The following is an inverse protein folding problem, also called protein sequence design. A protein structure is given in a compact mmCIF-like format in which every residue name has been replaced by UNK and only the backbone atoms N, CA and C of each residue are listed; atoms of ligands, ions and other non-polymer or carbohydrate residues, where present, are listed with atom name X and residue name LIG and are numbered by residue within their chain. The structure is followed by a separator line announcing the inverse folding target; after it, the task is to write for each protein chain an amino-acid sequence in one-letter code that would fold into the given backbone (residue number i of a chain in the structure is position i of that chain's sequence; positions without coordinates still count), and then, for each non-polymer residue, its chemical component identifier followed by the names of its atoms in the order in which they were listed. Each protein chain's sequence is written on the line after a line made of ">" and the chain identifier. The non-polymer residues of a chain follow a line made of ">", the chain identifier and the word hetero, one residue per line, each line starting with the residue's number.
data_IF_145155790395
#
_entry.id   IF_145155790395
#
_cell.length_a   1.000
_cell.length_b   1.000
_cell.length_c   1.000
_cell.angle_alpha   90.00
_cell.angle_beta   90.00
_cell.angle_gamma   90.00
#
_symmetry.space_group_name_H-M   'P 1'
#
loop_
_entity.id
_entity.type
_entity.pdbx_description
1 polymer ?
#
# COMPACT_ATOMS: atom_id res chain seq x y z
N UNK A 1 54.96 -13.57 -16.50
CA UNK A 1 53.66 -14.55 -15.88
C UNK A 1 52.43 -13.71 -16.26
N UNK A 2 52.03 -14.21 -17.20
CA UNK A 2 50.96 -14.21 -18.01
C UNK A 2 49.93 -14.41 -16.86
N UNK A 3 48.71 -13.99 -16.22
CA UNK A 3 47.97 -14.22 -15.75
C UNK A 3 46.55 -14.76 -16.68
N UNK A 4 46.70 -16.11 -16.28
CA UNK A 4 45.46 -16.45 -17.64
C UNK A 4 44.43 -16.46 -16.61
N UNK A 5 43.46 -15.43 -16.62
CA UNK A 5 42.18 -15.03 -16.10
C UNK A 5 41.29 -16.19 -16.75
N UNK A 6 40.92 -17.19 -15.45
CA UNK A 6 39.60 -18.56 -16.45
C UNK A 6 39.00 -17.60 -16.50
N UNK A 7 37.96 -18.40 -17.93
CA UNK A 7 36.30 -18.00 -18.17
C UNK A 7 35.55 -18.37 -16.73
N UNK A 8 35.88 -19.08 -16.45
CA UNK A 8 35.23 -19.07 -15.11
C UNK A 8 35.00 -18.15 -13.83
N UNK A 9 36.06 -17.44 -13.93
CA UNK A 9 35.80 -16.04 -13.01
C UNK A 9 35.04 -15.11 -13.74
N UNK A 10 35.68 -15.05 -14.74
CA UNK A 10 34.31 -13.77 -15.73
C UNK A 10 32.60 -14.11 -15.92
N UNK A 11 32.59 -15.31 -15.70
CA UNK A 11 31.33 -16.48 -15.35
C UNK A 11 30.71 -15.94 -14.48
N UNK A 12 31.51 -16.17 -13.42
CA UNK A 12 30.95 -16.19 -11.69
C UNK A 12 30.45 -14.51 -12.09
N UNK A 13 31.37 -13.38 -11.84
CA UNK A 13 31.49 -12.26 -11.91
C UNK A 13 29.77 -12.23 -12.78
N UNK A 14 29.98 -12.47 -13.85
CA UNK A 14 28.69 -11.93 -14.25
C UNK A 14 26.79 -12.57 -13.86
N UNK A 15 27.15 -13.24 -13.21
CA UNK A 15 26.07 -13.99 -12.83
C UNK A 15 25.74 -13.06 -11.42
N UNK A 16 27.28 -13.03 -10.81
CA UNK A 16 27.04 -12.05 -9.45
C UNK A 16 26.04 -10.30 -9.82
N UNK A 17 26.53 -10.08 -10.48
CA UNK A 17 26.01 -8.74 -11.58
C UNK A 17 24.60 -8.60 -11.78
N UNK A 18 24.05 -10.11 -12.16
CA UNK A 18 22.55 -10.36 -12.73
C UNK A 18 21.89 -10.73 -11.25
N UNK A 19 22.66 -11.21 -10.41
CA UNK A 19 21.85 -11.17 -9.18
C UNK A 19 21.17 -9.75 -8.57
N UNK A 20 22.15 -8.99 -8.83
CA UNK A 20 21.59 -7.88 -8.49
C UNK A 20 20.39 -6.94 -8.92
N UNK A 21 20.22 -7.10 -10.15
CA UNK A 21 19.51 -6.88 -10.80
C UNK A 21 17.89 -7.52 -10.57
N UNK A 22 17.95 -8.49 -9.67
CA UNK A 22 16.62 -8.72 -9.25
C UNK A 22 16.20 -8.49 -7.62
N UNK A 23 15.13 -7.16 -8.35
CA UNK A 23 15.16 -6.10 -7.29
C UNK A 23 13.60 -6.81 -6.34
N UNK A 24 13.92 -7.77 -5.67
CA UNK A 24 12.44 -7.82 -4.77
C UNK A 24 11.72 -6.69 -4.27
N UNK A 25 10.45 -6.17 -4.48
CA UNK A 25 10.08 -5.30 -4.25
C UNK A 25 9.03 -5.80 -3.19
N UNK A 26 9.63 -5.67 -1.75
CA UNK A 26 8.67 -5.98 -0.58
C UNK A 26 7.33 -4.78 -0.72
N UNK A 27 6.48 -5.24 -0.69
CA UNK A 27 5.48 -4.61 -0.54
C UNK A 27 5.16 -4.82 1.21
N UNK A 28 4.69 -4.09 1.59
CA UNK A 28 4.06 -3.92 3.16
C UNK A 28 2.79 -4.93 3.41
N UNK A 29 2.66 -5.19 4.33
CA UNK A 29 1.40 -6.58 4.29
C UNK A 29 0.44 -5.56 5.74
N UNK A 30 -0.25 -5.08 5.51
CA UNK A 30 -0.99 -4.20 6.04
C UNK A 30 -3.00 -4.19 6.30
N UNK A 31 -3.74 -4.19 7.19
CA UNK A 31 -5.29 -4.50 7.43
C UNK A 31 -5.58 -3.07 7.00
N UNK A 32 -7.05 -3.04 6.25
CA UNK A 32 -7.14 -1.97 5.87
C UNK A 32 -8.76 -2.01 6.22
N UNK A 33 -9.74 -0.69 6.61
CA UNK A 33 -10.76 -0.49 6.76
C UNK A 33 -11.80 0.37 5.77
N UNK A 34 -13.03 0.84 5.99
CA UNK A 34 -13.60 1.70 5.17
C UNK A 34 -13.97 2.96 6.02
N UNK A 35 -13.53 3.98 4.86
CA UNK A 35 -13.69 5.33 5.19
C UNK A 35 -14.98 5.87 4.91
N UNK A 36 -16.06 6.11 5.93
CA UNK A 36 -17.61 6.87 5.29
C UNK A 36 -17.24 8.18 5.35
N UNK A 37 -18.08 8.54 4.69
CA UNK A 37 -18.31 10.18 4.48
C UNK A 37 -18.78 10.91 5.85
N UNK A 38 -18.61 11.74 6.89
CA UNK A 38 -18.28 13.19 6.42
C UNK A 38 -16.37 12.96 5.90
N UNK A 39 -15.93 13.57 4.79
CA UNK A 39 -14.26 13.22 4.68
C UNK A 39 -13.49 14.81 5.03
N UNK A 40 -14.35 15.69 5.19
CA UNK A 40 -13.45 16.68 5.76
C UNK A 40 -14.09 17.34 7.01
N UNK A 41 -13.35 17.85 7.63
CA UNK A 41 -12.18 18.38 7.19
C UNK A 41 -11.19 17.21 7.38
N UNK A 42 -9.86 16.96 6.02
CA UNK A 42 -8.78 16.47 6.03
C UNK A 42 -7.54 16.97 6.92
N UNK A 43 -7.07 15.86 7.54
CA UNK A 43 -5.22 16.46 8.22
C UNK A 43 -4.45 16.59 7.27
N UNK A 44 -4.70 16.61 5.35
CA UNK A 44 -3.73 16.54 4.54
C UNK A 44 -3.36 18.35 4.06
N UNK A 45 -5.38 18.43 3.96
CA UNK A 45 -5.49 19.68 3.10
C UNK A 45 -6.64 20.23 4.13
N UNK A 46 -7.09 20.24 4.95
CA UNK A 46 -8.31 20.81 5.86
C UNK A 46 -9.43 19.96 4.94
N UNK A 47 -10.31 21.35 4.61
CA UNK A 47 -12.06 21.88 3.79
C UNK A 47 -11.61 21.79 2.15
N UNK A 48 -10.10 21.71 1.74
CA UNK A 48 -9.84 21.45 -0.13
C UNK A 48 -10.36 20.23 -0.48
N UNK A 49 -11.72 20.60 -0.84
CA UNK A 49 -12.50 19.49 -1.87
C UNK A 49 -11.54 18.96 -2.91
N UNK A 50 -10.79 19.93 -3.71
CA UNK A 50 -9.56 19.73 -4.58
C UNK A 50 -8.95 18.06 -4.73
N UNK A 51 -8.21 18.19 -3.19
CA UNK A 51 -7.46 17.23 -2.54
C UNK A 51 -8.21 15.45 -3.44
N UNK A 52 -9.38 15.72 -3.43
CA UNK A 52 -9.82 14.05 -4.13
C UNK A 52 -9.72 14.30 -4.95
N UNK A 53 -9.52 12.84 -5.55
CA UNK A 53 -9.31 12.67 -7.47
C UNK A 53 -11.15 11.96 -7.83
N UNK A 54 -11.21 12.82 -8.94
CA UNK A 54 -12.80 12.65 -9.44
C UNK A 54 -13.23 10.74 -9.60
N UNK A 55 -12.25 9.55 -9.64
CA UNK A 55 -12.35 8.08 -9.14
C UNK A 55 -13.23 8.00 -8.05
N UNK A 56 -13.07 8.76 -7.03
CA UNK A 56 -13.28 8.34 -5.17
C UNK A 56 -12.21 7.69 -4.83
N UNK A 57 -11.14 7.47 -5.50
CA UNK A 57 -9.79 6.20 -5.08
C UNK A 57 -9.23 6.94 -3.90
N UNK A 58 -9.43 7.26 -2.92
CA UNK A 58 -8.90 7.65 -1.97
C UNK A 58 -8.77 7.00 -0.27
N UNK A 59 -7.86 7.25 0.42
CA UNK A 59 -8.04 6.95 1.28
C UNK A 59 -7.29 7.29 2.91
N UNK A 60 -7.39 6.88 4.10
CA UNK A 60 -6.35 7.80 5.52
C UNK A 60 -5.85 7.16 5.41
N UNK A 61 -4.46 7.51 6.13
CA UNK A 61 -3.15 6.87 6.53
C UNK A 61 -3.02 6.20 7.91
N UNK A 62 -2.95 5.23 8.65
CA UNK A 62 -2.73 4.93 9.79
C UNK A 62 -1.17 4.81 10.16
N UNK A 63 -1.04 4.79 11.55
CA UNK A 63 -0.28 5.81 12.08
C UNK A 63 0.94 4.74 11.30
N UNK A 64 1.26 4.00 10.80
CA UNK A 64 2.56 2.97 10.25
C UNK A 64 2.53 3.58 8.85
N UNK A 65 1.71 4.04 8.08
CA UNK A 65 2.08 4.52 6.74
C UNK A 65 1.65 6.46 6.65
N UNK A 66 1.43 6.76 8.04
CA UNK A 66 1.33 8.63 7.96
C UNK A 66 2.49 9.28 7.99
N UNK A 67 3.65 8.90 8.47
CA UNK A 67 5.18 9.34 8.27
C UNK A 67 4.86 11.11 8.90
N UNK A 68 4.00 11.35 9.56
CA UNK A 68 4.00 12.56 10.28
C UNK A 68 3.18 13.50 9.03
N UNK A 69 2.51 13.21 8.06
CA UNK A 69 1.89 13.95 7.19
C UNK A 69 2.80 13.76 5.77
N UNK A 70 3.80 13.47 5.62
CA UNK A 70 4.61 13.30 4.55
C UNK A 70 4.33 12.22 3.29
N UNK A 71 3.11 11.38 3.71
CA UNK A 71 1.98 10.54 3.30
C UNK A 71 1.00 11.47 2.11
N UNK A 72 0.77 12.87 2.79
CA UNK A 72 -0.46 13.44 2.46
C UNK A 72 -0.18 13.73 0.42
N UNK A 73 -1.04 13.18 0.01
CA UNK A 73 -1.19 13.44 -1.49
C UNK A 73 -0.48 12.22 -2.29
N UNK A 74 0.68 11.09 -1.72
CA UNK A 74 1.46 10.22 -2.05
C UNK A 74 0.27 9.09 -2.70
N UNK A 75 0.50 8.36 -3.65
CA UNK A 75 -0.57 7.22 -4.21
C UNK A 75 0.40 5.65 -3.89
N UNK A 76 -0.69 5.02 -3.32
CA UNK A 76 -0.19 3.42 -2.93
C UNK A 76 -0.64 2.73 -4.19
N UNK A 77 -0.03 1.38 -4.01
CA UNK A 77 -0.86 0.53 -4.71
C UNK A 77 -1.53 -0.57 -4.11
N UNK A 78 -2.91 -0.78 -3.88
CA UNK A 78 -3.40 -1.98 -2.89
C UNK A 78 -3.47 -2.73 -3.84
N UNK A 79 -3.68 -3.90 -3.08
CA UNK A 79 -3.94 -5.28 -3.72
C UNK A 79 -4.73 -6.18 -2.58
N UNK A 80 -6.08 -6.93 -2.57
CA UNK A 80 -6.83 -7.60 -2.13
C UNK A 80 -5.69 -9.10 -1.44
N UNK A 81 -5.26 -9.65 -0.62
CA UNK A 81 -4.68 -10.74 -0.23
C UNK A 81 -5.66 -11.83 0.82
N UNK A 82 -6.79 -11.51 0.95
CA UNK A 82 -7.78 -12.29 1.84
C UNK A 82 -8.68 -11.16 2.41
N UNK A 83 -9.80 -11.63 2.99
CA UNK A 83 -10.68 -11.09 3.88
C UNK A 83 -11.39 -12.02 4.62
N UNK A 84 -12.48 -11.45 5.72
CA UNK A 84 -13.07 -12.04 6.54
C UNK A 84 -14.00 -13.37 6.08
N UNK A 85 -14.86 -13.15 5.07
CA UNK A 85 -15.71 -13.77 4.03
C UNK A 85 -15.01 -14.23 3.09
N UNK A 86 -15.07 -15.50 2.33
CA UNK A 86 -14.53 -15.84 1.04
C UNK A 86 -15.11 -15.45 -0.25
N UNK A 87 -14.11 -15.23 -1.19
CA UNK A 87 -15.09 -15.13 -2.19
C UNK A 87 -14.45 -13.03 -2.10
N UNK A 88 -14.23 -12.51 -1.08
CA UNK A 88 -14.71 -11.10 -1.42
C UNK A 88 -13.22 -10.34 -2.16
N UNK A 89 -12.68 -11.12 -2.04
CA UNK A 89 -11.31 -10.50 -2.37
C UNK A 89 -11.01 -11.08 -4.18
N UNK A 90 -11.14 -9.80 -4.86
CA UNK A 90 -11.09 -10.20 -6.65
C UNK A 90 -9.34 -10.61 -6.77
N UNK A 91 -9.12 -11.52 -7.05
CA UNK A 91 -7.53 -12.25 -7.45
C UNK A 91 -7.07 -11.09 -8.42
N UNK A 92 -6.02 -11.08 -8.33
CA UNK A 92 -4.75 -10.19 -9.11
C UNK A 92 -5.27 -8.66 -9.73
N UNK A 93 -6.71 -8.44 -8.59
CA UNK A 93 -6.90 -6.65 -8.69
C UNK A 93 -6.39 -5.90 -7.57
N UNK A 94 -5.30 -4.58 -8.40
CA UNK A 94 -4.81 -3.64 -7.98
C UNK A 94 -5.30 -2.65 -8.00
N UNK A 95 -5.04 -1.74 -7.10
CA UNK A 95 -6.14 -0.29 -7.20
C UNK A 95 -4.89 0.67 -6.81
N UNK A 96 -4.87 1.84 -7.00
CA UNK A 96 -4.07 2.73 -6.79
C UNK A 96 -5.47 4.30 -6.32
N UNK A 97 -4.65 4.28 -5.00
CA UNK A 97 -5.36 5.22 -4.30
C UNK A 97 -4.50 6.44 -3.90
N UNK A 98 -5.04 7.48 -4.08
CA UNK A 98 -4.28 8.79 -3.04
C UNK A 98 -4.33 8.90 -1.52
N UNK A 99 -3.68 8.95 -0.64
CA UNK A 99 -3.98 9.57 0.43
C UNK A 99 -3.91 10.97 0.85
N UNK A 100 -5.47 10.96 1.36
CA UNK A 100 -5.95 12.52 1.83
C UNK A 100 -6.21 12.78 3.23
N UNK A 101 -5.61 11.80 4.31
CA UNK A 101 -6.32 11.74 5.15
C UNK A 101 -5.33 11.30 6.60
N UNK A 102 -5.19 11.41 7.74
CA UNK A 102 -5.09 10.64 8.98
C UNK A 102 -6.00 9.85 9.62
N UNK A 103 -6.28 9.03 9.61
CA UNK A 103 -7.38 7.68 10.54
C UNK A 103 -7.80 7.98 11.84
N UNK A 104 -6.57 8.40 12.95
CA UNK A 104 -6.49 8.12 14.07
C UNK A 104 -6.98 10.03 14.21
N UNK A 105 -7.47 11.18 13.32
CA UNK A 105 -7.76 12.21 13.18
C UNK A 105 -8.83 12.62 12.62
N UNK A 106 -9.62 11.70 11.78
CA UNK A 106 -10.40 12.14 10.75
C UNK A 106 -11.60 12.15 11.24
N UNK A 107 -13.16 12.62 10.87
CA UNK A 107 -14.03 13.35 11.32
C UNK A 107 -15.18 11.82 11.54
N UNK A 108 -14.53 10.83 10.26
CA UNK A 108 -15.47 9.61 10.93
C UNK A 108 -14.34 9.15 11.33
N UNK A 109 -15.06 7.84 12.03
CA UNK A 109 -13.96 6.73 12.63
C UNK A 109 -14.28 5.54 11.27
N UNK A 110 -13.04 5.15 11.17
CA UNK A 110 -12.82 3.92 10.20
C UNK A 110 -13.55 2.70 10.77
N UNK A 111 -14.15 2.08 9.87
CA UNK A 111 -14.87 0.25 10.25
C UNK A 111 -14.05 -0.35 11.41
N UNK A 112 -12.83 -0.02 11.21
CA UNK A 112 -12.01 -0.89 12.01
C UNK A 112 -10.94 -0.33 12.72
N UNK A 113 -10.59 -0.11 13.66
CA UNK A 113 -9.44 0.55 14.44
C UNK A 113 -7.99 0.13 14.21
N UNK A 114 -6.75 0.78 14.45
CA UNK A 114 -5.41 0.16 14.46
C UNK A 114 -5.25 -0.40 12.71
N UNK A 115 -6.15 0.41 11.67
CA UNK A 115 -5.87 -0.92 10.19
C UNK A 115 -4.87 0.46 9.68
N UNK A 116 -3.87 -0.03 9.02
CA UNK A 116 -2.89 0.35 8.19
C UNK A 116 -3.47 1.36 7.08
N UNK A 117 -4.44 0.90 6.14
CA UNK A 117 -5.42 2.19 5.72
C UNK A 117 -6.65 1.95 5.82
N UNK A 118 -7.02 3.06 5.71
CA UNK A 118 -8.60 3.07 5.39
C UNK A 118 -9.05 3.70 4.45
N UNK A 119 -9.44 2.78 3.39
CA UNK A 119 -10.15 2.79 2.52
C UNK A 119 -11.64 3.68 1.96
N UNK A 120 -11.89 4.80 1.36
CA UNK A 120 -12.58 4.96 0.74
C UNK A 120 -13.82 3.73 0.29
N UNK A 121 -14.91 4.57 0.28
CA UNK A 121 -16.14 3.32 0.47
C UNK A 121 -15.79 3.10 -1.71
N UNK A 122 -15.89 4.03 -2.24
CA UNK A 122 -15.67 3.55 -3.80
C UNK A 122 -14.16 2.25 -3.47
N UNK A 123 -13.25 3.21 -3.18
CA UNK A 123 -11.96 2.12 -3.09
C UNK A 123 -12.67 0.94 -2.21
N UNK A 124 -12.98 0.88 -1.40
CA UNK A 124 -13.04 -0.82 -0.33
C UNK A 124 -13.73 -1.19 -0.95
N UNK A 125 -15.30 -1.24 -1.38
CA UNK A 125 -15.84 -1.53 -2.81
C UNK A 125 -15.52 -2.19 -3.54
N UNK A 126 -14.34 -1.72 -3.99
CA UNK A 126 -13.10 -2.49 -5.24
C UNK A 126 -12.58 -3.41 -4.90
N UNK A 127 -13.69 -4.49 -3.97
CA UNK A 127 -13.06 -5.83 -3.20
C UNK A 127 -11.60 -6.47 -2.79
N UNK A 128 -11.35 -5.15 -2.05
CA UNK A 128 -10.03 -5.52 -1.54
C UNK A 128 -10.31 -5.25 -0.15
N UNK A 129 -10.03 -6.21 1.01
CA UNK A 129 -8.77 -5.99 1.70
C UNK A 129 -9.34 -6.64 3.11
N UNK A 130 -7.99 -8.07 3.75
CA UNK A 130 -7.19 -7.72 5.39
C UNK A 130 -6.17 -8.61 4.84
N UNK A 131 -4.80 -8.37 5.76
CA UNK A 131 -3.71 -9.11 5.36
C UNK A 131 -3.03 -9.80 7.00
N UNK A 132 -2.62 -10.85 7.15
CA UNK A 132 -1.85 -11.50 7.72
C UNK A 132 -0.68 -12.11 7.78
N UNK A 133 0.88 -11.57 8.45
CA UNK A 133 1.75 -12.33 8.65
C UNK A 133 2.12 -14.00 8.19
N UNK A 134 2.68 -14.41 6.94
CA UNK A 134 3.19 -15.78 7.16
C UNK A 134 4.29 -15.85 7.79
N UNK A 135 4.65 -16.11 9.13
CA UNK A 135 5.81 -16.88 9.36
C UNK A 135 5.61 -18.34 8.85
N UNK A 136 6.44 -19.21 7.99
CA UNK A 136 6.81 -20.27 8.06
C UNK A 136 7.67 -21.41 8.38
N UNK A 137 7.72 -22.52 9.74
CA UNK A 137 8.62 -23.58 10.83
C UNK A 137 8.76 -22.52 11.40
#
# INVERSE_FOLDING_TARGET
>A
MQTQQCPVFQLVSYVLILSQLVYFSYADVGTAAQYSPPYLPTACYGDDQTQFPSSNLFAAAGDGIWDNGASCGRQYLVRCISASQPGTCVEDQTIQVKIVDYAPTAQSPPSTQSTTIVLSETAFGSKSLTWRPAYSR
#
